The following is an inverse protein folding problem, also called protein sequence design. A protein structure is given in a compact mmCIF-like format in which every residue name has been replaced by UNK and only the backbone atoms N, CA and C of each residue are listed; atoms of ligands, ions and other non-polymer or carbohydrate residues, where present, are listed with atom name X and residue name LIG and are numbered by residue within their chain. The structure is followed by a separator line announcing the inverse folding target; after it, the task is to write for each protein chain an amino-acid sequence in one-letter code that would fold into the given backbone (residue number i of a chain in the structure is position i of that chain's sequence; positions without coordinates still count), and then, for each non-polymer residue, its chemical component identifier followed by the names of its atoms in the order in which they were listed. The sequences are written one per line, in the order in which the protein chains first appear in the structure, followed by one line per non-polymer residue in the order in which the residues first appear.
data_IF_837679596538
#
_entry.id   IF_837679596538
#
_cell.length_a   1.000
_cell.length_b   1.000
_cell.length_c   1.000
_cell.angle_alpha   90.00
_cell.angle_beta   90.00
_cell.angle_gamma   90.00
#
_symmetry.space_group_name_H-M   'P 1'
#
loop_
_entity.id
_entity.type
_entity.pdbx_description
1 polymer ?
#
# COMPACT_ATOMS: atom_id res chain seq x y z
N UNK A 1 -16.26 7.42 -2.07
CA UNK A 1 -16.18 5.90 -2.16
C UNK A 1 -17.53 5.57 -3.19
N UNK A 2 -18.78 5.73 -2.13
CA UNK A 2 -19.83 5.01 -3.00
C UNK A 2 -19.95 5.22 -4.92
N UNK A 3 -19.95 6.49 -4.81
CA UNK A 3 -20.09 7.17 -6.06
C UNK A 3 -19.40 6.73 -6.92
N UNK A 4 -17.75 6.38 -6.69
CA UNK A 4 -16.42 5.65 -7.11
C UNK A 4 -16.56 4.63 -8.06
N UNK A 5 -17.34 3.68 -7.18
CA UNK A 5 -17.68 2.42 -7.10
C UNK A 5 -18.60 1.97 -8.07
N UNK A 6 -20.19 3.14 -7.95
CA UNK A 6 -20.94 2.95 -8.72
C UNK A 6 -20.66 3.75 -10.35
N UNK A 7 -20.05 4.51 -10.51
CA UNK A 7 -19.54 5.05 -11.49
C UNK A 7 -18.55 3.71 -12.00
N UNK A 8 -17.43 2.88 -11.69
CA UNK A 8 -17.07 1.77 -11.98
C UNK A 8 -17.75 1.04 -12.85
N UNK A 9 -19.10 1.04 -11.88
CA UNK A 9 -19.93 -0.32 -12.64
C UNK A 9 -20.82 -0.11 -13.56
N UNK A 10 -21.17 1.59 -13.80
CA UNK A 10 -21.83 1.83 -14.72
C UNK A 10 -20.57 1.98 -16.22
N UNK A 11 -19.36 2.29 -15.83
CA UNK A 11 -18.75 2.70 -16.73
C UNK A 11 -18.09 0.87 -17.68
N UNK A 12 -18.44 -0.29 -16.23
CA UNK A 12 -18.09 -1.27 -17.31
C UNK A 12 -19.37 -1.82 -17.88
N UNK A 13 -20.59 -1.52 -17.26
CA UNK A 13 -21.72 -2.09 -17.84
C UNK A 13 -22.23 -1.22 -19.72
N UNK A 14 -21.49 -0.14 -19.71
CA UNK A 14 -21.37 0.51 -21.35
C UNK A 14 -20.73 -0.16 -21.55
N UNK A 15 -19.61 -0.93 -21.69
CA UNK A 15 -18.41 -1.68 -22.52
C UNK A 15 -18.50 -2.79 -22.32
N UNK A 16 -19.15 -3.31 -21.58
CA UNK A 16 -19.14 -5.42 -21.65
C UNK A 16 -19.53 -6.09 -22.83
N UNK A 17 -20.33 -5.31 -23.64
CA UNK A 17 -20.50 -5.88 -25.01
C UNK A 17 -19.62 -5.81 -25.83
N UNK A 18 -18.41 -4.49 -25.66
CA UNK A 18 -17.82 -4.08 -26.74
C UNK A 18 -16.25 -4.82 -26.78
N UNK A 19 -15.71 -5.18 -25.97
CA UNK A 19 -14.88 -6.32 -25.68
C UNK A 19 -14.61 -6.32 -24.42
N UNK A 20 -14.08 -7.51 -23.94
CA UNK A 20 -14.12 -7.99 -22.52
C UNK A 20 -12.45 -7.31 -21.72
N UNK A 21 -12.43 -5.91 -21.54
CA UNK A 21 -11.59 -5.49 -21.34
C UNK A 21 -11.09 -5.50 -19.73
N UNK A 22 -11.91 -5.37 -18.79
CA UNK A 22 -12.04 -5.56 -17.65
C UNK A 22 -11.54 -6.63 -17.34
N UNK A 23 -12.92 -7.87 -17.50
CA UNK A 23 -11.56 -9.45 -17.19
C UNK A 23 -10.99 -9.35 -17.47
N UNK A 24 -10.08 -9.13 -18.63
CA UNK A 24 -8.62 -9.45 -19.64
C UNK A 24 -7.63 -8.60 -18.63
N UNK A 25 -8.24 -6.98 -17.98
CA UNK A 25 -6.98 -6.61 -17.08
C UNK A 25 -7.25 -6.89 -15.51
N UNK A 26 -8.11 -7.25 -15.02
CA UNK A 26 -8.36 -8.29 -13.81
C UNK A 26 -7.49 -10.10 -13.90
N UNK A 27 -7.40 -10.14 -14.43
CA UNK A 27 -6.92 -11.62 -15.27
C UNK A 27 -5.32 -11.43 -15.38
N UNK A 28 -4.96 -9.83 -15.77
CA UNK A 28 -3.51 -9.83 -15.97
C UNK A 28 -2.70 -9.27 -14.47
N UNK A 29 -3.55 -8.26 -13.91
CA UNK A 29 -3.27 -8.17 -12.56
C UNK A 29 -3.67 -9.02 -11.70
N UNK A 30 -4.42 -10.51 -11.39
CA UNK A 30 -4.37 -11.09 -10.37
C UNK A 30 -2.93 -12.44 -11.02
N UNK A 31 -2.40 -12.30 -12.37
CA UNK A 31 -1.55 -12.97 -12.59
C UNK A 31 0.12 -11.87 -12.12
N UNK A 32 -0.06 -10.74 -12.29
CA UNK A 32 1.15 -10.22 -11.60
C UNK A 32 0.98 -10.26 -10.25
N UNK A 33 0.54 -9.90 -9.75
CA UNK A 33 -0.23 -10.39 -7.94
C UNK A 33 0.07 -11.51 -7.54
N UNK A 34 0.65 -12.41 -8.45
CA UNK A 34 1.13 -13.92 -8.10
C UNK A 34 2.78 -13.71 -8.21
N UNK A 35 3.05 -12.90 -8.86
CA UNK A 35 4.48 -12.77 -9.59
C UNK A 35 5.60 -12.10 -8.06
N UNK A 36 4.68 -11.73 -7.43
CA UNK A 36 4.75 -10.91 -6.66
C UNK A 36 5.18 -11.53 -5.13
N UNK A 37 5.04 -12.99 -5.21
CA UNK A 37 5.17 -13.88 -3.66
C UNK A 37 6.06 -13.51 -2.98
N UNK A 38 5.40 -13.43 -1.46
CA UNK A 38 6.40 -13.21 -0.34
C UNK A 38 6.71 -12.00 -0.33
N UNK A 39 6.22 -10.54 -0.48
CA UNK A 39 6.29 -9.52 -0.71
C UNK A 39 5.68 -8.41 0.38
N UNK A 40 4.23 -9.09 0.65
CA UNK A 40 3.03 -8.38 0.97
C UNK A 40 3.61 -6.73 2.37
N UNK A 41 3.67 -7.53 3.05
CA UNK A 41 4.51 -6.69 4.90
C UNK A 41 5.55 -5.69 4.18
N UNK A 42 6.36 -6.32 3.11
CA UNK A 42 7.86 -5.66 2.90
C UNK A 42 6.96 -4.10 1.84
N UNK A 43 5.96 -4.31 1.28
CA UNK A 43 5.50 -3.20 0.30
C UNK A 43 4.78 -2.03 1.18
N UNK A 44 3.86 -3.28 2.06
CA UNK A 44 3.44 -1.77 2.75
C UNK A 44 4.39 -1.34 4.34
N UNK A 45 4.92 -1.77 4.52
CA UNK A 45 5.87 -1.23 5.30
C UNK A 45 6.82 -0.34 4.32
N UNK A 46 6.95 -0.13 2.79
CA UNK A 46 7.55 0.76 2.48
C UNK A 46 6.22 1.77 1.66
N UNK A 47 4.89 1.69 1.85
CA UNK A 47 4.01 2.15 1.76
C UNK A 47 3.51 3.29 2.95
N UNK A 48 3.73 2.82 3.84
CA UNK A 48 3.99 3.72 5.67
C UNK A 48 5.08 4.26 5.35
N UNK A 49 6.52 3.92 4.76
CA UNK A 49 7.85 4.54 5.02
C UNK A 49 7.41 5.89 3.92
N UNK A 50 6.90 5.81 2.82
CA UNK A 50 6.45 7.15 2.05
C UNK A 50 5.29 7.59 2.46
N UNK A 51 4.50 7.63 3.60
CA UNK A 51 3.35 8.07 4.41
C UNK A 51 4.59 9.10 5.22
N UNK A 52 5.61 9.08 5.38
CA UNK A 52 6.39 9.63 6.65
C UNK A 52 7.23 10.63 5.34
N UNK A 53 7.26 12.19 5.90
CA UNK A 53 8.08 12.97 5.70
C UNK A 53 9.64 12.25 5.06
N UNK A 54 10.45 13.12 3.93
CA UNK A 54 11.55 12.79 3.98
C UNK A 54 12.61 13.55 4.85
N UNK A 55 12.71 14.11 5.47
CA UNK A 55 13.34 14.89 6.29
C UNK A 55 13.58 14.05 7.83
N UNK A 56 11.96 13.88 7.84
CA UNK A 56 11.86 13.44 9.75
C UNK A 56 12.29 11.91 9.60
N UNK A 57 13.05 11.43 10.11
CA UNK A 57 13.51 10.04 10.51
C UNK A 57 12.90 9.00 11.50
N UNK A 58 11.79 10.28 12.73
CA UNK A 58 11.30 9.70 13.62
C UNK A 58 10.08 8.66 13.27
N UNK A 59 9.61 8.30 12.04
CA UNK A 59 8.41 7.91 11.82
C UNK A 59 8.27 6.42 12.46
N UNK A 60 6.90 5.77 13.14
CA UNK A 60 6.72 4.71 13.60
C UNK A 60 6.18 4.19 12.62
N UNK A 61 6.12 2.66 12.76
CA UNK A 61 5.65 1.81 11.91
C UNK A 61 5.04 0.77 13.09
N UNK A 62 4.24 0.17 13.13
CA UNK A 62 3.77 -1.09 13.94
C UNK A 62 3.17 -2.44 12.47
N UNK A 63 3.73 -3.36 12.86
CA UNK A 63 3.16 -4.46 12.19
C UNK A 63 2.74 -5.66 13.06
N UNK A 64 1.56 -6.14 13.38
CA UNK A 64 1.10 -7.06 13.89
C UNK A 64 0.27 -8.27 13.53
N UNK A 65 0.46 -9.23 13.48
CA UNK A 65 -0.43 -9.97 13.66
C UNK A 65 -1.17 -10.85 14.54
N UNK A 66 -2.49 -11.10 14.34
CA UNK A 66 -3.29 -11.19 15.93
C UNK A 66 -3.69 -13.02 15.27
N UNK A 67 -3.25 -14.27 15.93
CA UNK A 67 -3.37 -15.36 14.93
C UNK A 67 -5.04 -15.54 15.61
N UNK A 68 -5.72 -15.12 16.43
CA UNK A 68 -6.96 -15.34 16.96
C UNK A 68 -8.20 -14.56 16.52
N UNK A 69 -7.82 -13.51 15.49
CA UNK A 69 -8.45 -12.54 15.37
C UNK A 69 -9.54 -13.43 14.05
N UNK A 70 -10.81 -13.44 13.88
CA UNK A 70 -11.65 -14.43 13.08
C UNK A 70 -11.24 -15.86 12.64
N UNK A 71 -11.53 -16.18 11.60
CA UNK A 71 -10.96 -17.88 11.47
C UNK A 71 -9.93 -18.62 10.67
N UNK A 72 -9.01 -17.04 10.32
CA UNK A 72 -7.56 -17.60 10.04
C UNK A 72 -6.73 -16.11 10.17
N UNK A 73 -7.01 -15.31 11.68
CA UNK A 73 -6.40 -14.27 11.92
C UNK A 73 -6.34 -13.44 11.17
N UNK A 74 -5.86 -12.23 11.66
CA UNK A 74 -5.93 -10.85 10.92
C UNK A 74 -4.27 -9.89 11.22
N UNK A 75 -4.06 -9.58 9.99
CA UNK A 75 -2.75 -8.56 9.73
C UNK A 75 -3.18 -7.69 9.87
N UNK A 76 -2.37 -6.43 10.77
CA UNK A 76 -2.32 -4.79 11.05
C UNK A 76 -0.95 -4.54 10.91
N UNK A 77 -0.74 -3.27 9.60
CA UNK A 77 -0.06 -2.23 8.99
C UNK A 77 -0.14 -0.77 10.31
N UNK A 78 0.02 -0.16 10.99
CA UNK A 78 -0.22 1.26 11.74
C UNK A 78 1.17 1.46 11.35
N UNK A 79 0.75 2.91 10.86
CA UNK A 79 2.09 4.11 10.17
C UNK A 79 1.22 5.55 11.33
N UNK A 80 2.17 6.31 11.30
CA UNK A 80 2.55 7.70 12.05
C UNK A 80 2.54 8.69 11.08
N UNK A 81 2.97 8.60 9.65
CA UNK A 81 2.84 9.02 8.70
C UNK A 81 1.62 9.98 8.67
N UNK A 82 1.92 10.68 6.96
CA UNK A 82 0.71 11.73 6.78
C UNK A 82 -0.89 10.66 6.84
N UNK A 83 -1.59 11.34 7.17
CA UNK A 83 -3.50 10.88 6.57
C UNK A 83 -3.38 10.13 5.17
N UNK A 84 -4.18 9.71 4.80
CA UNK A 84 -4.53 9.07 3.50
C UNK A 84 -5.20 10.26 2.65
N UNK A 85 -4.95 10.65 1.66
CA UNK A 85 -5.05 11.98 1.38
C UNK A 85 -6.41 11.53 -0.21
N UNK A 86 -7.00 11.85 -0.78
CA UNK A 86 -7.36 11.88 -2.25
C UNK A 86 -6.54 10.83 -3.32
N UNK A 87 -5.52 12.20 -3.27
CA UNK A 87 -4.64 10.73 -4.20
C UNK A 87 -4.34 9.73 -3.80
N UNK A 88 -3.96 9.33 -2.71
CA UNK A 88 -3.51 8.02 -1.99
C UNK A 88 -4.86 7.21 -2.35
N UNK A 89 -6.14 7.37 -2.14
CA UNK A 89 -7.62 6.99 -2.54
C UNK A 89 -7.24 6.30 -3.66
N UNK A 90 -7.00 7.22 -4.48
CA UNK A 90 -7.20 7.14 -5.92
C UNK A 90 -6.06 6.00 -6.62
N UNK A 91 -4.81 6.26 -5.85
CA UNK A 91 -3.66 5.09 -6.32
C UNK A 91 -4.12 3.89 -5.78
N UNK A 92 -4.85 3.19 -4.79
CA UNK A 92 -5.21 2.47 -3.86
C UNK A 92 -6.33 1.69 -4.73
N UNK A 93 -6.87 2.53 -5.37
CA UNK A 93 -8.61 1.83 -6.02
C UNK A 93 -8.75 2.36 -7.57
N UNK A 94 -7.89 2.74 -8.40
CA UNK A 94 -7.25 2.58 -9.24
C UNK A 94 -6.58 1.41 -10.26
N UNK A 95 -7.06 1.30 -11.81
CA UNK A 95 -5.53 0.20 -12.10
C UNK A 95 -5.11 0.96 -13.46
N UNK A 96 -3.90 1.21 -13.22
CA UNK A 96 -3.11 1.65 -14.14
C UNK A 96 -3.27 3.09 -14.53
N UNK A 97 -2.47 3.90 -13.20
CA UNK A 97 -2.21 5.70 -13.84
C UNK A 97 -0.89 5.25 -13.23
N UNK A 98 -0.13 4.99 -13.95
CA UNK A 98 1.08 5.16 -14.38
C UNK A 98 1.84 5.99 -15.53
N UNK A 99 1.10 7.03 -15.73
CA UNK A 99 1.72 8.30 -16.84
C UNK A 99 3.12 8.28 -16.40
N UNK A 100 4.12 7.55 -15.78
CA UNK A 100 5.44 7.50 -15.42
C UNK A 100 5.98 6.11 -16.26
N UNK A 101 6.82 6.29 -17.33
CA UNK A 101 7.66 5.89 -17.43
C UNK A 101 8.47 4.81 -16.91
N UNK A 102 8.78 3.52 -17.27
CA UNK A 102 9.76 2.74 -16.31
C UNK A 102 11.05 3.45 -16.09
N UNK A 103 11.27 3.88 -16.50
CA UNK A 103 12.71 5.00 -16.17
C UNK A 103 12.63 5.94 -15.07
N UNK A 104 11.70 6.57 -14.85
CA UNK A 104 11.59 7.29 -13.09
C UNK A 104 11.20 7.14 -12.25
N UNK A 105 12.12 5.64 -11.91
CA UNK A 105 11.76 5.37 -10.40
C UNK A 105 11.32 3.85 -10.08
N UNK A 106 12.09 3.32 -9.01
CA UNK A 106 11.45 1.79 -8.73
C UNK A 106 10.32 2.19 -7.98
N UNK A 107 8.89 2.23 -7.94
CA UNK A 107 7.62 2.83 -7.16
C UNK A 107 6.37 2.69 -8.22
N UNK A 108 6.12 1.39 -8.68
CA UNK A 108 4.82 1.46 -9.49
C UNK A 108 3.62 1.92 -8.63
N UNK A 109 3.54 2.97 -8.31
CA UNK A 109 2.25 3.42 -6.90
C UNK A 109 1.16 2.73 -7.69
N UNK A 110 0.69 1.80 -6.83
CA UNK A 110 -0.93 1.12 -6.80
C UNK A 110 -0.41 -0.37 -6.98
N UNK A 111 0.92 -0.65 -7.44
CA UNK A 111 0.76 -1.58 -7.72
C UNK A 111 1.21 -2.97 -6.18
N UNK A 112 1.96 -1.81 -5.28
CA UNK A 112 2.69 -2.42 -4.07
C UNK A 112 1.63 -2.76 -3.14
N UNK A 113 0.29 -1.74 -3.19
CA UNK A 113 -0.91 -2.09 -2.06
C UNK A 113 -1.42 -3.70 -2.81
N UNK A 114 -1.15 -3.87 -3.97
CA UNK A 114 -2.29 -5.15 -4.31
C UNK A 114 -1.53 -6.62 -3.99
N UNK A 115 -0.19 -6.43 -3.75
CA UNK A 115 0.44 -7.68 -2.84
C UNK A 115 -0.64 -8.08 -1.24
N UNK A 116 -1.35 -7.07 -1.00
CA UNK A 116 -2.42 -7.45 0.08
C UNK A 116 -3.19 -8.36 -0.20
N UNK A 117 -3.66 -8.59 -1.58
CA UNK A 117 -4.36 -9.91 -1.86
C UNK A 117 -3.69 -11.44 -1.55
N UNK A 118 -2.32 -11.44 -1.57
CA UNK A 118 -1.84 -12.53 -1.10
C UNK A 118 -2.67 -13.26 0.08
N UNK A 119 -2.55 -12.14 1.35
CA UNK A 119 -2.90 -12.01 2.51
C UNK A 119 -4.92 -12.65 2.69
N UNK A 120 -5.15 -11.50 1.92
CA UNK A 120 -6.64 -10.93 2.22
C UNK A 120 -7.52 -11.12 0.98
N UNK A 121 -8.53 -11.20 1.40
CA UNK A 121 -9.56 -10.49 0.19
C UNK A 121 -10.33 -9.84 0.28
N UNK A 122 -10.49 -9.26 1.86
CA UNK A 122 -10.98 -7.71 1.78
C UNK A 122 -10.39 -7.02 3.06
N UNK A 123 -8.89 -6.31 2.49
CA UNK A 123 -8.47 -5.40 2.84
C UNK A 123 -9.13 -4.30 3.36
N UNK A 124 -9.02 -4.09 4.77
CA UNK A 124 -9.53 -2.56 5.10
C UNK A 124 -8.51 -1.71 5.74
N UNK A 125 -9.11 -0.26 5.19
CA UNK A 125 -8.44 1.04 5.53
C UNK A 125 -8.91 2.03 6.65
N UNK A 126 -8.25 2.33 7.30
CA UNK A 126 -8.79 3.16 8.90
C UNK A 126 -7.57 4.03 8.48
N UNK A 127 -8.52 5.53 8.39
CA UNK A 127 -6.97 7.02 8.70
C UNK A 127 -8.12 7.39 8.97
N UNK A 128 -6.80 8.59 9.73
CA UNK A 128 -7.87 9.92 10.46
C UNK A 128 -8.00 10.84 9.63
N UNK A 129 -8.91 12.02 9.33
CA UNK A 129 -8.94 13.65 8.72
C UNK A 129 -8.01 14.23 8.53
N UNK A 130 -7.30 14.24 9.97
CA UNK A 130 -6.04 15.57 10.35
C UNK A 130 -4.89 15.16 10.49
N UNK A 131 -3.97 15.59 10.62
CA UNK A 131 -3.26 15.20 11.81
C UNK A 131 -3.40 15.92 13.11
N UNK A 132 -2.84 14.78 14.29
CA UNK A 132 -3.19 14.95 15.58
C UNK A 132 -4.69 14.47 15.99
N UNK A 133 -5.67 14.22 15.08
CA UNK A 133 -7.07 13.55 15.28
C UNK A 133 -6.61 11.94 15.86
N UNK A 134 -7.27 11.48 17.02
CA UNK A 134 -7.45 10.51 18.19
C UNK A 134 -8.13 9.32 17.66
N UNK A 135 -8.89 9.48 17.08
CA UNK A 135 -10.13 8.46 16.29
C UNK A 135 -10.17 8.58 15.11
N UNK A 136 -10.45 7.24 14.34
CA UNK A 136 -9.97 7.09 12.48
C UNK A 136 -11.53 7.60 12.08
N UNK A 137 -11.50 9.37 11.86
CA UNK A 137 -12.64 9.93 10.99
C UNK A 137 -12.44 10.58 9.81
N UNK A 138 -11.08 9.98 9.13
CA UNK A 138 -11.15 10.04 7.49
C UNK A 138 -11.51 9.30 7.12
N UNK A 139 -10.43 8.50 5.99
CA UNK A 139 -10.88 7.27 5.02
C UNK A 139 -11.06 5.93 5.86
N UNK A 140 -12.33 5.63 5.78
CA UNK A 140 -12.47 4.18 5.96
C UNK A 140 -13.49 3.28 4.69
N UNK A 141 -12.60 2.59 4.67
CA UNK A 141 -13.34 1.93 3.31
C UNK A 141 -12.64 -0.10 3.56
N UNK A 142 -13.63 -0.54 2.65
CA UNK A 142 -13.39 -1.82 2.68
C UNK A 142 -13.36 -1.75 0.65
N UNK A 143 -13.17 -3.36 0.31
CA UNK A 143 -13.39 -2.95 -0.86
C UNK A 143 -14.73 -4.12 -1.13
N UNK A 144 -15.33 -3.95 -2.63
CA UNK A 144 -16.67 -5.06 -2.60
C UNK A 144 -16.59 -6.43 -2.68
N UNK A 145 -17.54 -7.10 -1.97
CA UNK A 145 -17.73 -8.60 -2.35
C UNK A 145 -18.75 -9.05 -2.61
N UNK A 146 -19.38 -10.22 -3.14
CA UNK A 146 -20.74 -10.56 -3.54
C UNK A 146 -21.86 -10.07 -2.99
N UNK A 147 -21.93 -9.98 -1.31
CA UNK A 147 -22.64 -9.57 -0.78
C UNK A 147 -23.00 -7.89 -0.52
N UNK A 148 -21.91 -7.16 -0.36
CA UNK A 148 -21.81 -5.87 -1.03
C UNK A 148 -22.30 -5.47 -1.98
N UNK A 149 -21.59 -5.81 -3.57
CA UNK A 149 -22.01 -5.73 -4.42
C UNK A 149 -23.74 -5.72 -4.45
N UNK A 150 -24.72 -6.80 -4.34
CA UNK A 150 -25.91 -7.35 -4.10
C UNK A 150 -26.97 -5.88 -3.76
N UNK A 151 -26.30 -5.54 -2.48
CA UNK A 151 -26.94 -4.93 -1.50
C UNK A 151 -26.62 -3.01 -2.63
N UNK A 152 -25.29 -2.73 -3.02
CA UNK A 152 -25.34 -1.90 -3.92
C UNK A 152 -25.98 -1.83 -5.07
N UNK A 153 -26.33 -2.78 -5.27
CA UNK A 153 -27.32 -2.37 -6.95
C UNK A 153 -28.55 -3.19 -6.64
N UNK A 154 -29.19 -3.63 -5.43
CA UNK A 154 -30.55 -2.87 -5.13
C UNK A 154 -31.31 -4.43 -5.36
N UNK A 155 -30.02 -5.41 -4.87
CA UNK A 155 -30.56 -6.84 -5.12
C UNK A 155 -30.07 -7.51 -6.17
N UNK A 156 -29.92 -6.92 -7.05
CA UNK A 156 -29.57 -7.17 -8.80
C UNK A 156 -28.50 -8.63 -8.21
N UNK A 157 -28.89 -9.47 -8.06
CA UNK A 157 -28.14 -10.73 -7.92
C UNK A 157 -27.03 -11.06 -9.19
N UNK A 158 -27.69 -11.18 -10.15
CA UNK A 158 -27.58 -11.72 -12.30
C UNK A 158 -26.04 -10.71 -11.91
N UNK A 159 -26.47 -9.69 -11.53
CA UNK A 159 -25.58 -8.18 -11.81
C UNK A 159 -24.36 -7.77 -10.93
N UNK A 160 -24.44 -8.25 -10.02
CA UNK A 160 -23.36 -8.52 -8.77
C UNK A 160 -22.85 -9.91 -9.03
N UNK A 161 -22.88 -10.72 -9.75
CA UNK A 161 -22.23 -12.00 -9.76
C UNK A 161 -21.28 -11.33 -11.16
N UNK A 162 -21.74 -11.10 -12.22
CA UNK A 162 -21.22 -10.33 -13.18
C UNK A 162 -20.14 -9.17 -13.06
N UNK A 163 -20.44 -8.61 -12.54
CA UNK A 163 -19.79 -7.45 -12.01
C UNK A 163 -18.23 -8.21 -11.15
N UNK A 164 -18.83 -8.90 -10.05
CA UNK A 164 -17.09 -9.40 -9.39
C UNK A 164 -16.69 -9.90 -10.38
N UNK A 165 -17.37 -10.83 -11.25
CA UNK A 165 -16.12 -11.95 -12.19
C UNK A 165 -15.56 -11.04 -13.32
N UNK A 166 -16.30 -9.70 -13.53
CA UNK A 166 -15.68 -9.21 -14.32
C UNK A 166 -14.57 -7.56 -13.57
N UNK A 167 -14.72 -7.21 -13.03
CA UNK A 167 -14.07 -5.87 -12.35
C UNK A 167 -13.22 -6.64 -11.60
N UNK A 168 -11.93 -5.92 -11.33
CA UNK A 168 -11.26 -6.20 -10.06
C UNK A 168 -11.38 -5.70 -9.27
N UNK A 169 -11.57 -6.27 -7.74
CA UNK A 169 -12.11 -6.35 -6.67
C UNK A 169 -11.50 -5.15 -6.08
N UNK A 170 -10.23 -4.66 -6.03
CA UNK A 170 -10.23 -3.44 -5.17
C UNK A 170 -10.05 -2.14 -6.56
N UNK A 171 -10.78 -2.20 -7.02
CA UNK A 171 -11.67 -0.68 -8.22
C UNK A 171 -13.12 -0.83 -7.22
N UNK A 172 -13.77 -1.69 -6.42
CA UNK A 172 -14.89 -1.26 -6.30
C UNK A 172 -14.73 -0.46 -4.35
N UNK A 173 -14.28 0.36 -4.10
CA UNK A 173 -13.93 0.75 -3.04
C UNK A 173 -15.41 0.95 -2.13
N UNK A 174 -15.54 0.47 -0.63
CA UNK A 174 -17.14 0.60 -0.24
C UNK A 174 -16.78 1.29 1.06
N UNK A 175 -17.19 2.50 1.43
CA UNK A 175 -17.32 2.60 2.74
C UNK A 175 -17.86 2.07 3.94
N UNK A 176 -16.81 2.08 5.06
CA UNK A 176 -16.98 1.30 6.79
C UNK A 176 -17.22 1.83 7.60
N UNK A 177 -18.73 1.76 8.06
CA UNK A 177 -19.64 2.63 9.14
C UNK A 177 -19.12 2.46 10.21
N UNK A 178 -18.29 1.47 10.45
CA UNK A 178 -17.86 1.45 11.86
C UNK A 178 -15.99 1.59 12.00
N UNK A 179 -15.27 1.54 13.13
CA UNK A 179 -14.28 1.25 13.44
C UNK A 179 -13.98 0.54 14.61
N UNK A 180 -13.74 -1.19 14.22
CA UNK A 180 -13.11 -2.40 15.49
C UNK A 180 -12.77 -1.77 16.57
N UNK A 181 -12.59 -2.05 17.49
CA UNK A 181 -12.48 -1.55 18.83
C UNK A 181 -10.12 -2.01 18.96
N UNK A 182 -10.16 -3.47 18.47
CA UNK A 182 -9.32 -3.55 17.99
C UNK A 182 -8.20 -2.75 16.67
N UNK A 183 -9.06 -2.05 16.18
CA UNK A 183 -8.12 -1.01 15.16
C UNK A 183 -8.27 0.68 16.28
N UNK A 184 -9.34 1.14 16.78
CA UNK A 184 -9.36 2.14 17.43
C UNK A 184 -7.92 2.42 18.51
N UNK A 185 -7.93 1.29 19.27
CA UNK A 185 -6.41 1.68 20.00
C UNK A 185 -5.45 2.06 19.73
N UNK A 186 -4.87 1.91 17.99
CA UNK A 186 -4.02 2.57 17.44
C UNK A 186 -4.45 3.90 17.28
N UNK A 187 -5.31 4.48 17.04
CA UNK A 187 -5.41 6.38 17.13
C UNK A 187 -5.18 7.13 18.24
N UNK A 188 -5.53 6.29 19.76
CA UNK A 188 -4.95 6.25 20.85
C UNK A 188 -3.79 6.52 21.05
N UNK A 189 -2.80 5.67 20.47
CA UNK A 189 -1.78 5.21 20.27
C UNK A 189 -0.57 6.32 19.89
N UNK A 190 -1.52 7.06 18.88
CA UNK A 190 -1.12 7.89 17.91
C UNK A 190 -0.86 7.81 16.42
N UNK A 191 -1.23 6.60 15.75
CA UNK A 191 -1.02 5.86 14.76
C UNK A 191 -2.37 6.83 14.09
N UNK A 192 -1.65 7.16 12.85
CA UNK A 192 -2.46 7.99 11.47
C UNK A 192 -3.31 7.06 10.84
N UNK A 193 -2.71 6.15 10.66
CA UNK A 193 -3.32 5.24 9.47
C UNK A 193 -3.15 3.44 9.80
N UNK A 194 -3.93 3.02 9.91
CA UNK A 194 -4.15 1.29 9.67
C UNK A 194 -4.63 0.95 8.64
N UNK A 195 -3.67 -0.40 8.39
CA UNK A 195 -4.73 -1.08 7.05
C UNK A 195 -4.62 -2.68 8.20
N UNK A 196 -6.16 -3.03 8.21
CA UNK A 196 -6.27 -4.56 8.74
C UNK A 196 -6.93 -5.09 7.78
N UNK A 197 -6.15 -6.40 7.69
CA UNK A 197 -6.49 -7.42 6.80
C UNK A 197 -6.65 -8.60 7.51
N UNK A 198 -7.80 -8.83 7.28
CA UNK A 198 -8.30 -10.48 8.15
C UNK A 198 -7.90 -11.69 6.55
N UNK A 199 -7.03 -12.42 7.19
CA UNK A 199 -6.72 -13.67 6.77
C UNK A 199 -7.55 -14.45 5.83
N UNK A 200 -7.16 -14.80 4.85
CA UNK A 200 -7.84 -15.02 3.83
C UNK A 200 -8.03 -17.23 4.02
N UNK A 201 -7.01 -17.78 4.56
CA UNK A 201 -6.81 -18.81 4.90
C UNK A 201 -5.88 -19.13 5.61
N UNK A 202 -5.60 -20.49 6.06
CA UNK A 202 -4.32 -20.82 6.87
C UNK A 202 -3.38 -20.46 6.67
N UNK A 203 -2.57 -20.54 5.02
CA UNK A 203 -1.31 -20.65 4.28
C UNK A 203 -1.30 -19.25 4.13
N UNK A 204 -2.44 -18.17 4.44
CA UNK A 204 -2.16 -16.79 3.96
C UNK A 204 -1.54 -16.61 5.91
N UNK A 205 -2.28 -17.09 6.37
CA UNK A 205 -2.01 -16.74 8.24
C UNK A 205 -0.20 -17.32 8.46
N UNK A 206 -0.36 -18.62 7.32
CA UNK A 206 1.73 -18.85 7.32
C UNK A 206 2.63 -17.98 7.10
N UNK A 207 2.16 -17.36 5.63
CA UNK A 207 2.36 -16.67 5.16
C UNK A 207 3.14 -15.20 5.91
N UNK A 208 1.46 -14.63 6.48
CA UNK A 208 1.78 -13.63 6.99
C UNK A 208 3.29 -13.74 8.31
N UNK A 209 2.99 -14.81 8.74
CA UNK A 209 4.42 -14.91 10.30
C UNK A 209 5.28 -14.90 9.48
N UNK A 210 5.49 -16.01 8.32
CA UNK A 210 7.15 -15.80 7.58
C UNK A 210 7.67 -14.85 7.24
N UNK A 211 6.66 -13.99 6.15
CA UNK A 211 7.14 -12.17 5.69
C UNK A 211 7.10 -11.48 7.08
N UNK A 212 6.44 -11.54 8.64
CA UNK A 212 6.98 -11.50 9.70
C UNK A 212 8.13 -11.59 10.43
N UNK A 213 9.01 -12.36 10.33
CA UNK A 213 10.13 -13.52 10.95
C UNK A 213 11.06 -12.18 10.13
N UNK A 214 10.67 -12.00 8.69
CA UNK A 214 11.33 -11.60 7.74
C UNK A 214 12.39 -10.40 7.95
N UNK A 215 11.16 -9.45 8.17
CA UNK A 215 11.19 -7.85 8.65
C UNK A 215 12.22 -7.63 9.52
N UNK A 216 12.42 -8.79 10.61
CA UNK A 216 13.68 -8.18 11.57
C UNK A 216 14.65 -9.43 11.43
N UNK A 217 14.64 -10.01 10.51
CA UNK A 217 15.81 -11.25 9.52
C UNK A 217 17.04 -10.29 9.49
N UNK A 218 18.48 -10.82 9.73
CA UNK A 218 19.60 -10.05 9.37
C UNK A 218 19.96 -9.90 7.86
N UNK A 219 20.35 -8.56 7.43
CA UNK A 219 20.22 -7.71 7.61
C UNK A 219 18.77 -6.47 8.14
N UNK A 220 18.30 -6.09 9.31
CA UNK A 220 16.62 -5.79 9.33
C UNK A 220 16.74 -5.02 8.02
N UNK A 221 15.48 -5.08 7.53
CA UNK A 221 14.72 -4.14 6.73
C UNK A 221 14.71 -2.70 6.66
N UNK A 222 14.48 -2.35 8.00
CA UNK A 222 14.71 -1.05 8.97
C UNK A 222 15.71 -0.59 8.70
N UNK A 223 17.05 -1.43 8.45
CA UNK A 223 18.12 -0.65 8.12
C UNK A 223 18.00 0.82 6.68
N UNK A 224 17.07 0.28 5.33
CA UNK A 224 17.24 0.48 4.48
C UNK A 224 16.07 1.93 4.84
N UNK A 225 15.33 2.01 5.67
CA UNK A 225 14.15 2.81 5.76
C UNK A 225 14.59 3.61 6.60
N UNK A 226 14.56 5.30 5.87
CA UNK A 226 15.61 6.47 6.17
C UNK A 226 13.94 7.50 6.62
N UNK A 227 12.75 6.71 6.68
CA UNK A 227 12.16 8.03 7.20
C UNK A 227 11.55 7.42 8.46
N UNK A 228 12.09 6.09 8.89
CA UNK A 228 11.66 5.30 9.82
C UNK A 228 12.38 5.09 11.05
N UNK A 229 12.00 5.79 11.94
CA UNK A 229 13.08 5.45 13.44
C UNK A 229 12.59 4.48 14.26
N UNK A 230 11.18 3.79 14.12
CA UNK A 230 11.03 2.45 14.88
C UNK A 230 10.09 1.44 14.12
N UNK A 231 10.24 0.45 14.45
CA UNK A 231 9.22 -0.35 13.73
C UNK A 231 9.34 -1.42 14.80
N UNK A 232 7.85 -1.46 14.99
CA UNK A 232 7.79 -2.48 16.22
C UNK A 232 6.88 -3.76 15.79
N UNK A 233 6.98 -5.38 15.74
CA UNK A 233 6.55 -6.07 15.10
C UNK A 233 6.09 -6.98 16.57
N UNK A 234 4.65 -7.10 15.91
CA UNK A 234 3.93 -7.85 17.63
C UNK A 234 3.01 -9.11 16.93
N UNK A 235 3.32 -9.81 17.86
CA UNK A 235 2.77 -12.05 17.37
C UNK A 235 1.69 -11.65 18.67
N UNK A 236 0.35 -11.88 18.53
CA UNK A 236 -0.59 -12.23 19.40
C UNK A 236 -1.45 -13.63 19.14
N UNK A 237 -1.43 -14.53 20.59
CA UNK A 237 -1.87 -15.95 20.04
C UNK A 237 -2.54 -16.58 21.23
N UNK A 238 -3.75 -16.89 21.99
CA UNK A 238 -4.02 -17.66 23.04
C UNK A 238 -3.99 -16.35 23.82
N UNK A 239 -4.28 -15.21 23.71
CA UNK A 239 -3.80 -14.04 24.84
C UNK A 239 -2.14 -13.55 24.92
N UNK A 240 -1.25 -14.50 24.60
CA UNK A 240 0.03 -14.05 24.53
C UNK A 240 0.33 -13.28 23.45
N UNK A 241 1.25 -12.32 23.88
CA UNK A 241 1.56 -10.78 22.88
C UNK A 241 3.86 -10.99 22.89
N UNK A 242 3.65 -11.68 21.78
CA UNK A 242 5.12 -11.52 21.41
C UNK A 242 5.67 -10.48 20.70
N UNK A 243 6.58 -9.05 21.62
CA UNK A 243 6.84 -7.75 20.83
C UNK A 243 8.09 -7.59 20.86
N UNK A 244 8.27 -6.98 19.73
CA UNK A 244 10.17 -6.98 19.27
C UNK A 244 9.81 -5.22 18.58
N UNK A 245 10.60 -4.31 19.47
CA UNK A 245 10.71 -3.01 18.68
C UNK A 245 11.95 -3.08 17.88
N UNK A 246 12.61 -2.76 16.96
CA UNK A 246 13.59 -2.15 15.98
C UNK A 246 13.65 -0.43 16.19
N UNK A 247 14.88 -0.08 16.75
CA UNK A 247 15.09 1.06 16.35
C UNK A 247 16.17 1.65 15.57
N UNK A 248 16.05 2.54 14.72
CA UNK A 248 17.13 2.93 13.95
C UNK A 248 17.82 4.37 14.66
N UNK A 249 19.07 4.66 14.65
CA UNK A 249 19.42 5.93 14.65
C UNK A 249 20.61 5.97 13.26
N UNK A 250 21.08 6.93 12.99
CA UNK A 250 22.05 7.08 11.72
C UNK A 250 23.09 8.46 12.18
N UNK A 251 24.14 8.43 12.17
CA UNK A 251 25.11 9.25 12.22
C UNK A 251 25.85 9.51 10.92
N UNK A 252 25.26 10.70 10.72
CA UNK A 252 26.80 11.14 9.54
C UNK A 252 28.35 11.13 9.84
N UNK A 253 29.01 10.07 9.27
CA UNK A 253 30.30 10.16 9.55
C UNK A 253 31.24 11.51 8.73
N UNK A 254 31.35 11.22 7.63
CA UNK A 254 31.79 11.97 6.06
C UNK A 254 30.75 12.02 5.28
N UNK A 255 31.03 14.04 5.02
CA UNK A 255 30.01 13.94 3.43
C UNK A 255 31.25 14.40 2.41
N UNK A 256 31.51 13.67 1.49
CA UNK A 256 32.64 13.87 0.45
C UNK A 256 31.74 14.49 -0.34
N UNK A 257 31.65 15.20 -2.07
CA UNK A 257 31.31 15.80 -3.19
C UNK A 257 30.16 14.68 -3.18
N UNK A 258 30.19 13.95 -3.93
CA UNK A 258 29.26 12.71 -3.95
C UNK A 258 29.10 11.76 -3.10
N UNK A 259 29.33 11.82 -1.86
CA UNK A 259 29.50 10.60 -1.11
C UNK A 259 29.49 10.53 0.10
N UNK A 260 28.09 10.40 0.87
CA UNK A 260 28.05 9.99 2.40
C UNK A 260 28.26 9.23 2.93
N UNK A 261 28.81 8.89 4.04
CA UNK A 261 29.49 8.03 4.46
C UNK A 261 28.35 8.04 6.03
N UNK A 262 27.90 7.05 6.52
CA UNK A 262 27.13 7.30 7.62
C UNK A 262 27.02 5.65 8.61
N UNK A 263 26.90 6.03 9.64
CA UNK A 263 27.19 4.64 10.30
C UNK A 263 25.42 4.81 10.87
N UNK A 264 24.95 3.35 10.95
CA UNK A 264 23.15 3.58 10.84
C UNK A 264 23.57 2.17 12.29
N UNK A 265 22.81 2.67 13.38
CA UNK A 265 22.85 1.31 14.21
C UNK A 265 21.33 1.12 14.19
N UNK A 266 21.04 -0.64 14.10
CA UNK A 266 19.33 -0.80 14.20
C UNK A 266 19.69 -1.94 15.03
N UNK A 267 18.89 -1.94 16.20
CA UNK A 267 18.83 -2.64 17.86
C UNK A 267 20.42 -2.65 18.12
N UNK A 268 21.12 -3.95 18.02
CA UNK A 268 22.42 -3.99 18.57
C UNK A 268 23.58 -4.06 17.31
N UNK A 269 22.74 -3.89 15.99
CA UNK A 269 24.02 -4.28 15.31
C UNK A 269 24.75 -2.60 14.55
N UNK A 270 25.99 -2.60 14.14
CA UNK A 270 26.17 -1.27 13.10
C UNK A 270 26.68 -1.55 11.94
N UNK A 271 26.41 -0.76 11.21
CA UNK A 271 26.48 -1.14 9.87
C UNK A 271 26.60 0.13 9.15
N UNK A 272 27.69 0.05 8.16
CA UNK A 272 27.98 1.30 7.38
C UNK A 272 26.73 1.44 5.79
N UNK A 273 26.67 2.42 6.43
CA UNK A 273 26.02 2.87 4.65
C UNK A 273 27.02 4.19 3.94
N UNK A 274 26.88 3.91 2.78
CA UNK A 274 27.50 4.56 1.60
C UNK A 274 26.65 5.25 0.56
N UNK A 275 26.15 6.19 0.58
CA UNK A 275 25.09 6.71 -0.22
C UNK A 275 26.19 7.84 -1.38
N UNK A 276 25.96 7.06 -2.45
CA UNK A 276 26.76 8.30 -3.53
C UNK A 276 25.34 8.83 -4.43
N UNK A 277 25.55 9.77 -4.67
CA UNK A 277 24.66 10.91 -5.22
C UNK A 277 25.16 11.39 -6.98
N UNK A 278 24.57 10.51 -7.66
CA UNK A 278 24.69 10.37 -9.25
C UNK A 278 23.95 11.54 -9.79
N UNK A 279 24.19 12.73 -10.31
CA UNK A 279 23.56 13.74 -11.38
C UNK A 279 23.15 12.84 -12.09
N UNK A 280 21.30 12.57 -12.51
CA UNK A 280 20.73 12.53 -13.88
C UNK A 280 20.64 13.47 -14.43
N UNK A 281 21.03 13.04 -15.97
CA UNK A 281 21.14 14.20 -16.92
C UNK A 281 19.96 14.52 -17.20
N UNK A 282 20.00 15.83 -17.20
CA UNK A 282 18.45 16.83 -17.39
C UNK A 282 18.43 16.19 -18.97
N UNK A 283 17.24 15.58 -18.88
CA UNK A 283 16.80 15.43 -20.46
C UNK A 283 16.52 16.53 -21.42
N UNK A 284 17.24 16.91 -22.09
CA UNK A 284 16.95 17.97 -23.03
C UNK A 284 15.87 17.49 -23.85
N UNK A 285 14.51 18.30 -23.82
CA UNK A 285 13.88 18.41 -24.81
C UNK A 285 14.45 19.08 -26.19
N UNK A 286 14.75 18.16 -27.15
CA UNK A 286 15.25 19.03 -28.45
C UNK A 286 13.78 18.81 -29.12
N UNK A 287 12.81 20.24 -29.30
CA UNK A 287 11.95 20.05 -30.17
C UNK A 287 12.35 20.31 -31.78
N UNK A 288 11.48 19.13 -32.26
CA UNK A 288 12.28 19.01 -33.59
C UNK A 288 11.93 20.26 -34.56
N UNK A 289 12.55 21.12 -35.25
CA UNK A 289 11.84 22.34 -35.91
C UNK A 289 10.64 21.71 -36.67
N UNK A 290 10.27 22.38 -36.47
CA UNK A 290 8.29 22.63 -37.65
C UNK A 290 8.99 22.58 -38.76
N UNK A 291 8.69 21.82 -39.21
CA UNK A 291 8.78 22.06 -41.09
C UNK A 291 7.43 22.74 -41.67
N UNK A 292 7.67 24.54 -41.75
CA UNK A 292 6.77 25.23 -42.49
C UNK A 292 6.26 24.19 -43.83
N UNK A 293 5.39 24.09 -44.39
CA UNK A 293 5.20 23.61 -45.77
C UNK A 293 5.19 24.90 -46.50
N UNK A 294 5.89 25.27 -47.22
CA UNK A 294 6.32 25.78 -48.65
C UNK A 294 5.04 25.83 -49.79
N UNK A 295 3.92 26.79 -49.97
CA UNK A 295 3.55 27.30 -50.63
C UNK A 295 4.32 27.25 -51.86
N UNK A 296 3.69 26.56 -53.33
CA UNK A 296 3.62 26.85 -54.23
C UNK A 296 2.82 27.94 -55.25
N UNK A 297 3.76 28.40 -55.17
CA UNK A 297 2.63 30.00 -56.21
C UNK A 297 3.66 29.31 -58.26
N UNK A 298 2.73 29.27 -58.41
CA UNK A 298 2.48 29.19 -60.11
C UNK A 298 2.64 27.68 -60.47
#
# INVERSE_FOLDING_TARGET
MRAKTLDRIASYQESKDRWNLFRSLKNLIEQAVRDYEHRALVELLQNAHDAHDADDPGGRVLIRLDHDEGPHGAVYVANTGRPVSGSNFDAMTYIAQSDKRPEEGIGNKGIGFKSVLQLTGAPQVYSVAGAGSRVFDGYRFTFADETSLKDLLGGDVTLAAEVAADVFHLCLPVPLDGVPDAVNGFAADGYVTVLRLPLKSEEARAEAAEQLTALSADPPVLLFLRRIGSLTIEERQDGEVARRTLVRTERVDAVLDRLTVSTARVATTCFILRVRTTPVPAISHRRAPSVQPTRHET
#
